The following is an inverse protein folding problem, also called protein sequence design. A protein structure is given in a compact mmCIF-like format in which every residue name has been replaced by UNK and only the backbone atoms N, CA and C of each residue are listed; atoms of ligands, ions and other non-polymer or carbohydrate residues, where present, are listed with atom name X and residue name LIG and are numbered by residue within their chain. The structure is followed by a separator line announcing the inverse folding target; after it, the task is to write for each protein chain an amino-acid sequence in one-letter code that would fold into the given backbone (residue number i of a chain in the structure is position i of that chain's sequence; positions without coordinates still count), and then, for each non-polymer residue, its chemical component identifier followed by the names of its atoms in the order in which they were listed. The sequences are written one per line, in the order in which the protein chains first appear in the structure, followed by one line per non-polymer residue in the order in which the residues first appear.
data_IF_604598928093
#
_entry.id   IF_604598928093
#
_cell.length_a   1.000
_cell.length_b   1.000
_cell.length_c   1.000
_cell.angle_alpha   90.00
_cell.angle_beta   90.00
_cell.angle_gamma   90.00
#
_symmetry.space_group_name_H-M   'P 1'
#
loop_
_entity.id
_entity.type
_entity.pdbx_description
1 polymer ?
#
# COMPACT_ATOMS: atom_id res chain seq x y z
N UNK A 1 -17.34 10.80 2.59
CA UNK A 1 -17.03 11.77 3.21
C UNK A 1 -15.11 12.60 2.71
N UNK A 2 -15.62 13.43 1.87
CA UNK A 2 -13.82 14.47 1.75
C UNK A 2 -13.16 14.02 2.49
N UNK A 3 -11.68 13.26 2.18
CA UNK A 3 -10.80 13.38 3.07
C UNK A 3 -10.69 14.75 2.62
N UNK A 4 -10.45 15.41 4.07
CA UNK A 4 -10.08 17.19 3.65
C UNK A 4 -8.92 16.91 3.28
N UNK A 5 -8.05 17.98 1.96
CA UNK A 5 -6.96 17.89 1.93
C UNK A 5 -5.65 18.24 2.60
N UNK A 6 -6.04 18.00 3.80
CA UNK A 6 -4.91 18.59 5.03
C UNK A 6 -3.25 18.56 4.51
N UNK A 7 -2.92 17.31 3.47
CA UNK A 7 -1.89 17.44 2.84
C UNK A 7 -1.22 18.69 2.13
N UNK A 8 -2.52 18.83 1.26
CA UNK A 8 -2.15 20.08 -0.19
C UNK A 8 -2.04 21.49 1.17
N UNK A 9 -3.15 22.00 1.95
CA UNK A 9 -3.53 23.33 2.99
C UNK A 9 -1.82 22.97 3.57
N UNK A 10 -1.59 22.01 3.74
CA UNK A 10 -0.31 22.28 4.85
C UNK A 10 0.66 22.19 3.85
N UNK A 11 0.90 21.44 3.27
CA UNK A 11 2.15 21.91 2.16
C UNK A 11 1.85 23.35 1.30
N UNK A 12 0.91 24.22 1.37
CA UNK A 12 0.57 25.26 0.74
C UNK A 12 1.13 25.86 2.03
N UNK A 13 0.97 25.86 2.79
CA UNK A 13 1.57 26.61 4.41
C UNK A 13 3.11 26.02 5.00
N UNK A 14 3.34 25.68 4.75
CA UNK A 14 4.84 24.96 4.71
C UNK A 14 5.61 25.78 3.58
N UNK A 15 5.23 26.39 2.58
CA UNK A 15 5.57 26.89 1.57
C UNK A 15 5.37 28.44 2.18
N UNK A 16 4.53 29.15 2.33
CA UNK A 16 3.95 30.34 2.94
C UNK A 16 4.73 30.86 4.17
N UNK A 17 5.26 29.67 4.66
CA UNK A 17 5.50 30.19 6.69
C UNK A 17 7.52 29.70 6.24
N UNK A 18 7.30 29.17 5.80
CA UNK A 18 8.51 28.52 5.68
C UNK A 18 10.27 29.68 5.11
N UNK A 19 9.72 30.22 4.17
CA UNK A 19 10.04 31.55 3.77
C UNK A 19 10.89 32.43 4.46
N UNK A 20 9.79 33.28 5.12
CA UNK A 20 10.19 34.35 6.57
C UNK A 20 11.01 33.60 7.40
N UNK A 21 10.59 32.28 7.68
CA UNK A 21 11.43 31.94 9.05
C UNK A 21 12.80 31.38 8.42
N UNK A 22 12.83 31.01 7.56
CA UNK A 22 14.29 30.36 7.14
C UNK A 22 14.85 31.80 7.04
N UNK A 23 14.59 32.83 6.32
CA UNK A 23 15.25 34.34 6.10
C UNK A 23 15.63 34.73 7.45
N UNK A 24 14.61 34.70 8.67
CA UNK A 24 15.19 35.08 9.65
C UNK A 24 16.08 34.09 10.35
N UNK A 25 16.05 32.79 10.64
CA UNK A 25 17.22 32.20 10.42
C UNK A 25 18.85 32.15 10.30
N UNK A 26 18.50 32.48 8.59
CA UNK A 26 19.58 33.23 7.85
C UNK A 26 20.66 34.26 8.45
N UNK A 27 19.35 35.22 9.24
CA UNK A 27 19.81 36.48 9.32
C UNK A 27 20.18 36.36 10.89
N UNK A 28 19.35 35.70 11.94
CA UNK A 28 20.20 35.53 13.01
C UNK A 28 21.23 34.41 13.64
N UNK A 29 21.40 33.47 12.40
CA UNK A 29 22.92 32.54 11.54
C UNK A 29 23.86 33.42 11.87
N UNK A 30 23.36 34.18 10.66
CA UNK A 30 24.92 35.65 10.57
C UNK A 30 25.10 36.33 11.77
N UNK A 31 24.37 36.63 12.64
CA UNK A 31 24.76 37.69 13.85
C UNK A 31 25.55 36.93 14.75
N UNK A 32 25.25 35.30 14.90
CA UNK A 32 26.25 35.44 16.40
C UNK A 32 27.31 34.98 15.40
N UNK A 33 28.29 35.45 15.95
CA UNK A 33 29.82 34.44 15.76
C UNK A 33 30.61 33.38 15.90
N UNK A 34 29.95 33.15 17.13
CA UNK A 34 30.59 31.48 17.47
C UNK A 34 29.56 30.46 16.60
N UNK A 35 28.25 30.90 16.12
CA UNK A 35 27.63 30.07 15.10
C UNK A 35 28.28 30.20 13.80
N UNK A 36 28.19 31.47 13.69
CA UNK A 36 29.07 31.91 12.04
C UNK A 36 29.84 31.16 11.58
N UNK A 37 31.29 31.09 12.61
CA UNK A 37 32.30 30.52 11.97
C UNK A 37 32.34 28.94 12.49
N UNK A 38 32.16 28.86 13.75
CA UNK A 38 31.73 26.85 13.87
C UNK A 38 31.23 26.58 12.64
N UNK A 39 29.40 26.42 12.74
CA UNK A 39 29.40 25.80 11.45
C UNK A 39 29.09 26.38 10.51
N UNK A 40 28.28 27.77 10.06
CA UNK A 40 28.32 28.31 8.90
C UNK A 40 29.54 28.31 7.65
N UNK A 41 30.31 29.03 8.12
CA UNK A 41 31.87 28.90 7.38
C UNK A 41 32.27 27.40 7.24
N UNK A 42 32.44 26.64 7.60
CA UNK A 42 32.97 25.39 7.29
C UNK A 42 31.31 25.07 6.56
N UNK A 43 30.81 25.07 6.68
CA UNK A 43 29.27 24.20 5.66
C UNK A 43 29.30 24.95 4.33
N UNK A 44 29.87 26.30 4.20
CA UNK A 44 29.75 27.28 2.99
C UNK A 44 30.56 26.86 2.46
N UNK A 45 31.95 26.57 2.75
CA UNK A 45 33.33 25.96 1.97
C UNK A 45 33.27 24.41 1.39
N UNK A 46 32.03 23.49 2.60
CA UNK A 46 31.53 22.48 1.76
C UNK A 46 30.92 22.64 0.78
N UNK A 47 29.74 23.57 0.66
CA UNK A 47 28.60 23.49 -0.13
C UNK A 47 29.37 24.15 -1.72
N UNK A 48 30.02 24.88 -1.35
CA UNK A 48 30.86 25.60 -2.54
C UNK A 48 31.57 24.45 -3.50
N UNK A 49 32.59 23.82 -2.63
CA UNK A 49 33.63 22.45 -2.98
C UNK A 49 32.27 21.87 -3.54
N UNK A 50 31.43 21.17 -2.96
CA UNK A 50 30.54 19.87 -3.34
C UNK A 50 30.01 20.73 -4.90
N UNK A 51 29.41 21.93 -5.02
CA UNK A 51 28.95 22.55 -6.34
C UNK A 51 29.77 22.99 -7.33
N UNK A 52 31.43 23.31 -7.27
CA UNK A 52 32.29 23.09 -7.91
C UNK A 52 32.72 21.63 -8.31
N UNK A 53 32.55 20.79 -7.53
CA UNK A 53 33.25 19.17 -8.34
C UNK A 53 31.86 18.44 -8.52
N UNK A 54 30.64 18.54 -8.56
CA UNK A 54 29.66 18.25 -9.29
C UNK A 54 29.56 19.01 -10.26
N UNK A 55 29.77 20.31 -10.73
CA UNK A 55 29.77 20.74 -12.20
C UNK A 55 30.88 20.54 -12.79
N UNK A 56 32.25 19.88 -11.87
CA UNK A 56 33.53 19.44 -12.79
C UNK A 56 33.07 17.89 -13.42
N UNK A 57 32.02 16.87 -12.55
CA UNK A 57 32.09 15.82 -12.95
C UNK A 57 30.69 15.89 -14.10
N UNK A 58 29.76 16.75 -14.01
CA UNK A 58 28.81 16.70 -15.35
C UNK A 58 29.07 17.39 -16.89
N UNK A 59 29.84 18.85 -16.31
CA UNK A 59 29.69 19.71 -17.28
C UNK A 59 31.69 19.07 -17.99
N UNK A 60 32.33 17.87 -17.71
CA UNK A 60 33.39 17.75 -17.97
C UNK A 60 34.56 19.44 -17.94
N UNK A 61 34.56 20.40 -17.46
CA UNK A 61 35.56 21.47 -17.39
C UNK A 61 36.53 21.25 -16.80
N UNK A 62 37.58 21.35 -17.25
CA UNK A 62 39.12 21.46 -16.47
C UNK A 62 39.45 23.04 -15.66
N UNK A 63 38.70 23.20 -15.20
CA UNK A 63 38.65 24.89 -14.05
C UNK A 63 39.55 24.28 -13.18
N UNK A 64 40.56 25.39 -12.75
CA UNK A 64 41.37 25.21 -12.22
C UNK A 64 40.94 24.79 -10.07
N UNK A 65 42.21 24.47 -9.38
CA UNK A 65 41.57 24.24 -8.36
C UNK A 65 40.71 24.74 -7.50
N UNK A 66 39.86 24.47 -6.56
CA UNK A 66 38.52 25.07 -5.87
C UNK A 66 39.65 26.25 -4.80
N UNK A 67 39.73 27.29 -5.48
CA UNK A 67 40.04 28.39 -4.52
C UNK A 67 38.79 28.60 -3.37
N UNK A 68 39.11 28.77 -1.96
CA UNK A 68 38.53 28.38 -0.79
C UNK A 68 37.66 30.11 -0.62
N UNK A 69 36.66 30.14 -0.61
CA UNK A 69 35.60 31.27 -0.36
C UNK A 69 36.49 32.52 0.76
N UNK A 70 36.52 33.87 0.73
CA UNK A 70 36.71 34.61 1.80
C UNK A 70 35.23 34.42 3.16
N UNK A 71 35.62 34.97 4.07
CA UNK A 71 34.79 34.70 5.26
C UNK A 71 33.45 34.88 5.26
N UNK A 72 33.43 36.16 4.20
CA UNK A 72 31.84 36.58 4.00
C UNK A 72 30.98 35.55 3.20
N UNK A 73 31.69 35.12 2.09
CA UNK A 73 31.17 34.46 1.13
C UNK A 73 31.07 33.40 1.59
N UNK A 74 32.04 32.16 2.46
CA UNK A 74 31.09 31.39 3.19
C UNK A 74 30.59 31.16 3.67
N UNK A 75 29.92 32.49 4.71
CA UNK A 75 29.21 32.65 5.69
C UNK A 75 27.83 33.25 4.85
N UNK A 76 27.81 33.99 3.31
CA UNK A 76 26.72 33.57 2.43
C UNK A 76 25.72 32.17 2.43
N UNK A 77 26.51 31.49 1.85
CA UNK A 77 26.84 30.09 1.22
C UNK A 77 26.04 29.07 2.27
N UNK A 78 26.68 29.22 3.22
CA UNK A 78 26.59 28.25 4.61
C UNK A 78 25.01 28.62 5.24
N UNK A 79 24.87 29.89 5.13
CA UNK A 79 23.55 30.97 5.44
C UNK A 79 22.44 30.08 4.37
N UNK A 80 22.78 30.18 3.01
CA UNK A 80 21.92 29.63 2.08
C UNK A 80 21.85 28.29 2.32
N UNK A 81 22.52 27.68 2.46
CA UNK A 81 21.97 25.97 2.74
C UNK A 81 21.31 25.81 4.26
N UNK A 82 21.59 26.14 4.94
CA UNK A 82 20.84 26.47 6.21
C UNK A 82 19.51 26.84 6.04
N UNK A 83 19.00 27.42 5.45
CA UNK A 83 17.73 28.51 5.29
C UNK A 83 17.00 27.02 3.99
N UNK A 84 17.70 26.51 3.17
CA UNK A 84 17.29 25.03 2.28
C UNK A 84 16.86 24.04 3.63
N UNK A 85 18.01 23.96 4.21
CA UNK A 85 17.55 22.36 4.88
C UNK A 85 16.97 22.60 5.83
N UNK A 86 16.17 23.95 6.22
CA UNK A 86 15.11 23.71 7.24
C UNK A 86 13.84 23.50 6.31
N UNK A 87 13.96 24.30 4.94
CA UNK A 87 12.42 24.31 4.48
C UNK A 87 12.59 22.43 3.75
N UNK A 88 13.71 22.19 3.74
CA UNK A 88 13.38 20.37 3.39
C UNK A 88 12.88 19.49 4.91
N UNK A 89 13.58 19.99 5.63
CA UNK A 89 13.46 19.46 7.06
C UNK A 89 11.78 19.23 7.35
N UNK A 90 11.12 20.15 7.05
CA UNK A 90 9.94 20.47 7.33
C UNK A 90 9.08 20.40 6.66
N UNK A 91 9.68 19.63 5.48
CA UNK A 91 8.81 19.22 4.11
C UNK A 91 8.83 17.92 4.61
N UNK A 92 10.26 16.86 4.72
CA UNK A 92 10.30 15.93 5.03
C UNK A 92 9.38 15.19 6.21
N UNK A 93 9.56 16.12 7.48
CA UNK A 93 8.64 15.44 8.40
C UNK A 93 7.16 15.51 8.10
N UNK A 94 6.75 16.50 7.12
CA UNK A 94 5.25 16.61 6.88
C UNK A 94 5.35 15.13 6.25
N UNK A 95 6.16 14.56 5.02
CA UNK A 95 5.55 13.16 4.43
C UNK A 95 5.68 12.32 5.29
N UNK A 96 6.68 11.88 6.39
CA UNK A 96 6.74 10.92 7.60
C UNK A 96 5.53 10.93 8.25
N UNK A 97 5.03 12.14 8.33
CA UNK A 97 3.47 12.04 9.05
C UNK A 97 2.59 11.59 8.70
N UNK A 98 2.07 12.28 6.96
CA UNK A 98 1.63 11.41 6.12
C UNK A 98 1.70 9.92 5.88
N UNK A 99 3.17 9.61 5.75
CA UNK A 99 3.06 8.29 5.80
C UNK A 99 2.76 7.05 7.06
N UNK A 100 2.68 7.81 7.91
CA UNK A 100 2.95 6.94 9.00
C UNK A 100 1.52 6.62 9.11
N UNK A 101 0.51 8.18 8.68
CA UNK A 101 -1.08 7.80 8.74
C UNK A 101 -1.73 7.16 7.48
N UNK A 102 -0.89 6.96 6.69
CA UNK A 102 -1.57 5.86 5.31
C UNK A 102 -1.25 4.84 5.27
N UNK A 103 -0.37 4.58 6.34
CA UNK A 103 0.32 3.01 6.20
C UNK A 103 -0.75 2.24 7.31
N UNK A 104 -1.46 2.90 7.80
CA UNK A 104 -2.44 2.18 8.83
C UNK A 104 -3.74 2.04 8.56
N UNK A 105 -3.83 2.92 7.45
CA UNK A 105 -5.26 2.74 6.35
C UNK A 105 -5.11 1.92 5.70
N UNK A 106 -3.93 1.79 5.04
CA UNK A 106 -3.49 0.72 4.19
C UNK A 106 -3.58 -0.61 4.71
N UNK A 107 -3.12 -0.69 5.86
CA UNK A 107 -3.61 -2.43 6.62
C UNK A 107 -5.02 -2.63 6.93
N UNK A 108 -5.48 -1.24 7.92
CA UNK A 108 -7.04 -1.54 7.84
C UNK A 108 -7.73 -1.97 6.53
N UNK A 109 -7.71 -1.37 5.66
CA UNK A 109 -8.17 -2.16 4.13
C UNK A 109 -7.83 -3.10 3.89
N UNK A 110 -6.27 -3.69 3.96
CA UNK A 110 -6.37 -4.79 3.58
C UNK A 110 -6.70 -6.17 4.75
N UNK A 111 -6.82 -5.76 5.89
CA UNK A 111 -7.62 -6.39 6.87
C UNK A 111 -8.65 -6.59 6.51
N UNK A 112 -9.58 -5.79 5.99
CA UNK A 112 -11.22 -5.50 5.89
C UNK A 112 -11.17 -6.55 4.05
N UNK A 113 -10.54 -6.50 3.60
CA UNK A 113 -10.09 -7.24 2.42
C UNK A 113 -9.76 -8.82 2.55
N UNK A 114 -8.87 -8.94 3.06
CA UNK A 114 -8.73 -10.12 3.52
C UNK A 114 -10.10 -11.17 4.39
N UNK A 115 -10.84 -10.46 5.69
CA UNK A 115 -12.01 -10.80 5.89
C UNK A 115 -12.84 -11.06 4.78
N UNK A 116 -13.16 -10.17 3.78
CA UNK A 116 -13.95 -10.43 2.87
C UNK A 116 -14.10 -11.54 1.88
N UNK A 117 -12.65 -12.11 1.51
CA UNK A 117 -11.70 -12.88 0.90
C UNK A 117 -12.28 -14.24 2.13
N UNK A 118 -12.10 -14.68 3.03
CA UNK A 118 -12.15 -15.44 3.81
C UNK A 118 -14.03 -15.73 4.30
N UNK A 119 -14.73 -14.65 4.29
CA UNK A 119 -16.34 -15.06 4.27
C UNK A 119 -16.59 -15.27 2.56
N UNK A 120 -15.82 -15.22 1.46
CA UNK A 120 -16.38 -15.60 0.07
C UNK A 120 -16.13 -16.94 0.10
N UNK A 121 -14.65 -17.59 0.65
CA UNK A 121 -14.45 -18.74 0.64
C UNK A 121 -15.22 -19.69 1.64
N UNK A 122 -15.20 -19.29 2.60
CA UNK A 122 -16.22 -19.83 3.40
C UNK A 122 -18.19 -20.21 2.70
N UNK A 123 -18.30 -19.34 1.89
CA UNK A 123 -19.99 -19.47 1.36
C UNK A 123 -19.33 -20.35 0.30
N UNK A 124 -18.53 -20.37 -0.48
CA UNK A 124 -18.03 -21.73 -1.27
C UNK A 124 -18.14 -22.52 -1.26
N UNK A 125 -17.16 -22.81 0.24
CA UNK A 125 -17.31 -24.29 0.69
C UNK A 125 -18.92 -24.52 1.14
N UNK A 126 -19.77 -23.82 1.58
CA UNK A 126 -20.96 -24.12 2.19
C UNK A 126 -21.82 -24.65 1.15
N UNK A 127 -21.34 -23.94 -0.55
CA UNK A 127 -22.13 -24.00 -1.10
C UNK A 127 -22.10 -25.25 -1.88
N UNK A 128 -20.49 -25.70 -2.00
CA UNK A 128 -20.12 -27.13 -2.33
C UNK A 128 -20.53 -28.28 -1.73
N UNK A 129 -20.94 -27.59 -0.38
CA UNK A 129 -21.25 -28.95 0.80
C UNK A 129 -22.91 -29.25 0.68
N UNK A 130 -23.54 -27.95 -0.19
CA UNK A 130 -24.91 -28.01 -0.79
C UNK A 130 -25.01 -28.95 -1.96
N UNK A 131 -24.26 -28.52 -2.86
CA UNK A 131 -23.66 -29.24 -4.05
C UNK A 131 -23.68 -30.70 -4.05
N UNK A 132 -23.25 -30.94 -2.88
CA UNK A 132 -22.63 -32.78 -3.16
C UNK A 132 -23.34 -33.19 -2.18
N UNK A 133 -24.72 -32.66 -0.61
CA UNK A 133 -25.54 -33.28 -0.48
C UNK A 133 -26.72 -33.33 -1.31
N UNK A 134 -27.03 -32.59 -2.15
CA UNK A 134 -28.16 -32.75 -3.09
C UNK A 134 -27.77 -33.86 -4.72
N UNK A 135 -26.39 -34.09 -4.66
CA UNK A 135 -26.39 -35.13 -5.84
C UNK A 135 -26.59 -36.52 -4.74
N UNK A 136 -26.22 -36.30 -3.49
CA UNK A 136 -26.15 -37.37 -3.19
C UNK A 136 -27.75 -37.88 -2.79
N UNK A 137 -28.98 -36.88 -2.34
CA UNK A 137 -29.92 -36.60 -2.46
C UNK A 137 -30.74 -37.33 -3.93
N UNK A 138 -30.19 -36.88 -5.21
CA UNK A 138 -30.74 -37.25 -6.18
C UNK A 138 -30.28 -38.71 -6.88
N UNK A 139 -29.13 -39.03 -6.32
CA UNK A 139 -28.81 -40.15 -6.47
C UNK A 139 -29.54 -41.65 -5.62
N UNK A 140 -29.70 -41.05 -4.50
CA UNK A 140 -30.93 -41.66 -3.77
C UNK A 140 -31.97 -41.97 -4.45
N UNK A 141 -32.57 -40.91 -4.37
CA UNK A 141 -33.63 -40.46 -5.86
C UNK A 141 -33.62 -41.89 -6.64
N UNK A 142 -33.07 -41.77 -7.78
CA UNK A 142 -32.81 -42.83 -8.52
C UNK A 142 -32.94 -43.87 -8.12
N UNK A 143 -31.84 -44.04 -7.07
CA UNK A 143 -31.97 -45.80 -6.87
C UNK A 143 -33.27 -46.26 -6.66
N UNK A 144 -34.18 -45.72 -5.14
CA UNK A 144 -35.18 -45.52 -5.34
C UNK A 144 -36.62 -45.99 -6.40
N UNK A 145 -36.38 -45.00 -6.86
CA UNK A 145 -37.07 -45.12 -8.40
C UNK A 145 -36.78 -46.48 -9.40
N UNK A 146 -35.56 -46.80 -9.25
CA UNK A 146 -34.99 -48.36 -9.92
C UNK A 146 -35.57 -49.50 -9.30
N UNK A 147 -35.63 -49.44 -8.19
CA UNK A 147 -36.16 -50.66 -6.84
C UNK A 147 -37.73 -50.51 -7.26
N UNK A 148 -37.97 -49.68 -7.26
CA UNK A 148 -39.66 -49.57 -7.72
C UNK A 148 -39.85 -50.50 -8.78
N UNK A 149 -39.58 -49.92 -9.84
CA UNK A 149 -39.63 -50.39 -11.12
C UNK A 149 -39.22 -51.53 -11.28
N UNK A 150 -38.32 -52.00 -10.13
CA UNK A 150 -38.05 -53.93 -10.76
C UNK A 150 -39.18 -54.28 -9.27
N UNK A 151 -38.91 -53.48 -7.96
CA UNK A 151 -40.58 -54.97 -7.42
C UNK A 151 -42.35 -54.81 -8.26
N UNK A 152 -42.07 -53.73 -9.30
CA UNK A 152 -43.85 -53.98 -9.98
C UNK A 152 -43.43 -55.10 -10.77
N UNK A 153 -42.25 -54.75 -11.75
CA UNK A 153 -42.21 -56.29 -12.98
C UNK A 153 -41.93 -57.42 -11.77
N UNK A 154 -41.88 -57.52 -10.98
CA UNK A 154 -41.58 -58.59 -10.03
C UNK A 154 -43.10 -59.18 -9.85
N UNK A 155 -44.08 -58.09 -9.29
CA UNK A 155 -44.99 -58.28 -8.93
C UNK A 155 -46.29 -58.65 -10.04
N UNK A 156 -45.76 -58.12 -11.46
CA UNK A 156 -46.52 -58.75 -12.44
C UNK A 156 -46.08 -59.62 -13.05
N UNK A 157 -45.07 -60.50 -13.09
CA UNK A 157 -44.78 -61.74 -13.52
C UNK A 157 -44.35 -62.94 -12.68
N UNK A 158 -44.98 -62.37 -11.19
CA UNK A 158 -46.30 -63.15 -10.37
C UNK A 158 -47.53 -63.24 -10.39
N UNK A 159 -48.08 -62.11 -11.01
CA UNK A 159 -49.67 -62.36 -10.88
C UNK A 159 -49.75 -63.06 -12.60
N UNK A 160 -48.83 -63.17 -13.71
CA UNK A 160 -49.48 -63.55 -14.51
C UNK A 160 -48.98 -65.19 -14.53
N UNK A 161 -48.16 -65.53 -13.90
CA UNK A 161 -47.41 -67.44 -13.45
C UNK A 161 -48.92 -67.46 -12.29
N UNK A 162 -49.37 -66.65 -11.55
CA UNK A 162 -50.50 -67.16 -10.89
C UNK A 162 -52.27 -67.32 -11.53
N UNK A 163 -51.93 -66.17 -13.19
CA UNK A 163 -52.77 -66.22 -14.32
C UNK A 163 -52.95 -67.40 -15.06
N UNK A 164 -51.68 -68.25 -14.47
CA UNK A 164 -51.60 -69.41 -15.82
C UNK A 164 -52.99 -70.90 -15.00
N UNK A 165 -53.56 -71.47 -15.70
CA UNK A 165 -54.72 -72.01 -15.31
C UNK A 165 -53.86 -73.22 -14.80
N UNK A 166 -54.23 -73.53 -13.82
CA UNK A 166 -53.64 -75.31 -13.85
C UNK A 166 -53.89 -76.38 -14.05
N UNK A 167 -53.43 -76.54 -15.27
CA UNK A 167 -53.36 -77.98 -16.05
C UNK A 167 -53.73 -78.91 -15.31
N UNK A 168 -54.56 -79.25 -15.75
CA UNK A 168 -55.34 -80.55 -15.59
C UNK A 168 -53.76 -81.92 -16.00
N UNK A 169 -53.68 -83.11 -15.83
CA UNK A 169 -53.25 -84.06 -15.52
C UNK A 169 -51.69 -84.44 -14.76
N UNK A 170 -51.33 -84.71 -13.48
CA UNK A 170 -51.69 -86.01 -13.34
C UNK A 170 -51.82 -86.04 -11.52
#
# INVERSE_FOLDING_TARGET
MAALPLGKILALTVRTLSKPVSKLLKDQAKQHGVFRNRFLIPVGQVTHWVGVRLRRLTLGSSRKEVTPLDAAGATEYGAEFLGEAFIYSVATALMVLEYNTSSTKSARKEAIQNQQLASLRHDLDAANERIEQLEVQNQLQFQILTRLTELEEQHQALREEQAKPKGWFS
#
